data_IF_198518343075
#
_entry.id   IF_198518343075
#
_cell.length_a   1.000
_cell.length_b   1.000
_cell.length_c   1.000
_cell.angle_alpha   90.00
_cell.angle_beta   90.00
_cell.angle_gamma   90.00
#
_symmetry.space_group_name_H-M   'P 1'
#
loop_
_entity.id
_entity.type
_entity.pdbx_description
1 polymer ?
#
# COMPACT_ATOMS: atom_id res chain seq x y z
N UNK A 1 -18.63 -0.52 21.39
CA UNK A 1 -17.16 -1.05 21.07
C UNK A 1 -16.89 -2.60 21.22
N UNK A 2 -17.00 -3.49 20.35
CA UNK A 2 -17.11 -5.38 20.38
C UNK A 2 -16.19 -5.70 21.28
N UNK A 3 -14.79 -5.39 21.14
CA UNK A 3 -13.62 -5.44 21.49
C UNK A 3 -13.33 -4.85 22.72
N UNK A 4 -13.94 -4.00 23.63
CA UNK A 4 -13.77 -3.16 24.51
C UNK A 4 -12.59 -2.14 24.08
N UNK A 5 -12.52 -1.77 23.32
CA UNK A 5 -11.40 -0.32 23.03
C UNK A 5 -12.33 0.84 22.50
N UNK A 6 -11.59 1.71 23.25
CA UNK A 6 -12.02 3.17 22.18
C UNK A 6 -10.99 4.17 21.75
N UNK A 7 -10.93 4.02 20.59
CA UNK A 7 -10.49 5.18 19.69
C UNK A 7 -10.37 6.17 19.57
N UNK A 8 -8.84 6.79 20.62
CA UNK A 8 -8.38 8.07 20.72
C UNK A 8 -8.01 8.95 19.42
N UNK A 9 -7.45 8.57 18.76
CA UNK A 9 -6.83 9.08 17.78
C UNK A 9 -6.60 7.94 16.61
N UNK A 10 -6.68 8.65 15.22
CA UNK A 10 -6.26 8.09 13.80
C UNK A 10 -5.79 9.33 13.20
N UNK A 11 -4.30 8.31 12.81
CA UNK A 11 -3.20 9.32 11.88
C UNK A 11 -3.29 8.35 10.12
N UNK A 12 -3.58 9.28 9.60
CA UNK A 12 -3.60 8.68 7.99
C UNK A 12 -2.06 9.24 7.47
N UNK A 13 -1.47 7.58 6.89
CA UNK A 13 -0.34 7.74 6.37
C UNK A 13 -0.16 7.49 5.01
N UNK A 14 0.92 7.68 4.18
CA UNK A 14 1.25 7.43 2.65
C UNK A 14 2.12 7.17 2.78
N UNK A 15 2.22 5.48 2.35
CA UNK A 15 3.63 4.80 2.49
C UNK A 15 4.09 4.38 1.31
N UNK A 16 5.40 4.95 0.52
CA UNK A 16 6.23 4.64 -1.23
C UNK A 16 6.49 3.02 -0.88
N UNK A 17 6.34 2.38 -1.36
CA UNK A 17 7.00 0.92 -1.54
C UNK A 17 7.50 0.98 -2.37
N UNK A 18 9.15 1.24 -2.53
CA UNK A 18 9.85 0.52 -3.42
C UNK A 18 9.75 -0.40 -4.19
N UNK A 19 8.87 -0.99 -5.39
CA UNK A 19 9.19 -2.43 -6.34
C UNK A 19 9.90 -3.26 -5.54
N UNK A 20 11.04 -2.71 -6.27
CA UNK A 20 12.14 -4.00 -6.48
C UNK A 20 12.37 -4.37 -4.90
N UNK A 21 12.58 -3.73 -4.18
CA UNK A 21 12.82 -4.09 -2.53
C UNK A 21 11.12 -4.97 -1.90
N UNK A 22 10.32 -4.09 -2.49
CA UNK A 22 8.70 -5.10 -2.08
C UNK A 22 8.64 -6.28 -2.27
N UNK A 23 8.82 -6.55 -3.68
CA UNK A 23 8.28 -8.15 -4.15
C UNK A 23 10.06 -8.95 -3.82
N UNK A 24 10.96 -8.24 -3.70
CA UNK A 24 12.26 -9.34 -3.29
C UNK A 24 11.86 -9.93 -1.48
N UNK A 25 11.07 -8.56 -0.58
CA UNK A 25 11.16 -8.91 0.60
C UNK A 25 9.82 -9.85 0.85
N UNK A 26 9.22 -9.79 -0.23
CA UNK A 26 7.42 -10.73 -0.28
C UNK A 26 7.98 -12.27 -1.13
N UNK A 27 9.02 -12.12 -1.23
CA UNK A 27 9.33 -13.68 -2.13
C UNK A 27 8.56 -13.78 -3.29
N UNK A 28 8.07 -12.52 -3.98
CA UNK A 28 7.28 -12.63 -5.06
C UNK A 28 7.84 -13.71 -6.05
N UNK A 29 7.27 -14.81 -6.64
CA UNK A 29 7.81 -14.88 -8.01
C UNK A 29 7.86 -14.86 -8.82
N UNK A 30 8.46 -14.54 -10.08
CA UNK A 30 8.80 -13.75 -11.65
C UNK A 30 7.38 -13.68 -12.21
N UNK A 31 6.90 -14.79 -12.43
CA UNK A 31 5.54 -14.25 -13.14
C UNK A 31 4.63 -13.86 -12.88
N UNK A 32 4.67 -13.71 -11.14
CA UNK A 32 3.73 -12.79 -10.30
C UNK A 32 4.32 -11.66 -10.61
N UNK A 33 5.46 -10.98 -10.01
CA UNK A 33 5.95 -10.01 -10.49
C UNK A 33 5.70 -9.27 -12.29
N UNK A 34 5.86 -10.12 -13.02
CA UNK A 34 5.41 -9.39 -14.32
C UNK A 34 3.71 -9.38 -14.40
N UNK A 35 3.03 -10.11 -13.99
CA UNK A 35 1.87 -9.68 -13.74
C UNK A 35 1.58 -8.35 -12.90
N UNK A 36 2.13 -7.88 -12.22
CA UNK A 36 1.39 -6.43 -11.42
C UNK A 36 2.21 -5.98 -11.98
N UNK A 37 3.35 -6.08 -13.09
CA UNK A 37 3.93 -4.92 -13.82
C UNK A 37 2.77 -4.38 -14.79
N UNK A 38 2.18 -5.85 -15.23
CA UNK A 38 1.52 -5.49 -16.67
C UNK A 38 0.24 -4.75 -15.94
N UNK A 39 -0.45 -4.97 -14.83
CA UNK A 39 -1.74 -4.29 -14.21
C UNK A 39 -1.38 -3.22 -14.30
N UNK A 40 -0.21 -2.55 -13.23
CA UNK A 40 -0.37 -0.88 -13.07
C UNK A 40 0.05 -0.37 -14.42
N UNK A 41 0.78 -1.23 -15.81
CA UNK A 41 0.87 -0.24 -16.96
C UNK A 41 -0.87 0.04 -17.40
N UNK A 42 -1.29 -1.11 -17.86
CA UNK A 42 -2.38 -0.51 -17.95
C UNK A 42 -3.68 -0.40 -17.03
N UNK A 43 -3.60 0.45 -15.67
CA UNK A 43 -4.13 1.38 -15.13
C UNK A 43 -4.68 2.39 -15.08
N UNK A 44 -5.89 2.78 -15.12
CA UNK A 44 -6.28 4.32 -15.58
C UNK A 44 -5.44 5.64 -15.08
N UNK A 45 -5.36 6.84 -15.39
CA UNK A 45 -4.77 7.62 -14.82
C UNK A 45 -4.89 8.09 -13.76
N UNK A 46 -6.30 8.15 -13.18
CA UNK A 46 -6.97 8.06 -11.55
C UNK A 46 -6.27 7.41 -10.92
N UNK A 47 -6.27 6.07 -11.01
CA UNK A 47 -5.60 5.24 -10.30
C UNK A 47 -4.13 5.81 -10.46
N UNK A 48 -3.33 5.64 -11.63
CA UNK A 48 -1.95 5.89 -10.95
C UNK A 48 -1.72 7.19 -10.54
N UNK A 49 -2.51 8.50 -10.27
CA UNK A 49 -2.08 9.27 -9.69
C UNK A 49 -2.76 9.18 -8.18
N UNK A 50 -3.78 8.49 -8.00
CA UNK A 50 -3.64 8.20 -6.37
C UNK A 50 -3.26 7.39 -5.82
N UNK A 51 -2.21 6.09 -6.72
CA UNK A 51 -1.15 5.54 -5.87
C UNK A 51 0.33 6.10 -6.51
N UNK A 52 0.23 7.29 -6.80
CA UNK A 52 1.41 7.75 -7.31
C UNK A 52 2.37 6.56 -8.00
N UNK A 53 1.65 6.03 -8.68
CA UNK A 53 2.72 5.13 -9.63
C UNK A 53 3.51 5.19 -10.45
N UNK A 54 5.14 5.25 -10.08
CA UNK A 54 6.10 5.43 -10.68
C UNK A 54 6.64 4.68 -11.88
N UNK A 55 7.87 5.32 -12.56
CA UNK A 55 8.43 4.75 -13.83
C UNK A 55 9.06 3.36 -13.62
N UNK A 56 9.64 3.59 -12.32
CA UNK A 56 10.23 1.81 -11.68
C UNK A 56 9.36 0.73 -11.59
N UNK A 57 8.18 1.17 -11.25
CA UNK A 57 6.51 0.23 -10.60
C UNK A 57 6.29 0.58 -9.06
N UNK A 58 7.53 1.94 -8.62
CA UNK A 58 7.35 1.77 -7.22
C UNK A 58 5.65 2.50 -7.06
N UNK A 59 5.18 2.03 -6.17
CA UNK A 59 3.92 2.76 -5.33
C UNK A 59 4.01 3.98 -4.38
N UNK A 60 2.70 3.97 -3.78
CA UNK A 60 2.09 4.36 -2.70
C UNK A 60 0.70 4.20 -2.07
N UNK A 61 0.70 3.27 -0.84
CA UNK A 61 -0.66 2.83 -0.26
C UNK A 61 -1.08 3.61 0.69
N UNK A 62 -2.19 3.91 0.93
CA UNK A 62 -2.38 4.58 2.57
C UNK A 62 -2.49 3.02 3.53
N UNK A 63 -2.39 3.90 4.22
CA UNK A 63 -2.29 3.49 5.97
C UNK A 63 -2.51 4.14 6.87
N UNK A 64 -2.66 3.16 7.81
CA UNK A 64 -2.99 4.54 8.94
C UNK A 64 -2.71 3.63 10.60
N UNK A 65 -2.24 4.15 11.35
CA UNK A 65 -2.04 4.23 12.82
C UNK A 65 -3.63 4.73 13.70
N UNK A 66 -3.84 3.73 14.61
CA UNK A 66 -4.69 3.36 15.43
C UNK A 66 -4.31 3.86 17.08
N UNK A 67 -4.69 4.85 17.59
CA UNK A 67 -4.42 4.33 19.35
C UNK A 67 -5.38 4.94 19.78
N UNK A 68 -5.54 3.60 20.30
CA UNK A 68 -6.93 3.31 21.07
C UNK A 68 -6.65 2.73 22.79
N UNK A 69 -7.31 2.62 23.59
CA UNK A 69 -7.29 2.86 25.00
C UNK A 69 -8.78 1.80 25.63
N UNK A 70 -8.63 1.03 26.26
CA UNK A 70 -9.07 -0.24 26.85
C UNK A 70 -10.60 0.45 28.01
N UNK A 71 -11.79 0.51 27.18
CA UNK A 71 -12.68 0.86 27.71
C UNK A 71 -13.22 -0.03 28.90
#
# INVERSE_FOLDING_TARGET
AAAGLAIERIEHLRLRLDFATWVARMDTPEPQVTAIRMLQARAASAVKDYFEMEEDSSFTVDTALFVARKT
#
